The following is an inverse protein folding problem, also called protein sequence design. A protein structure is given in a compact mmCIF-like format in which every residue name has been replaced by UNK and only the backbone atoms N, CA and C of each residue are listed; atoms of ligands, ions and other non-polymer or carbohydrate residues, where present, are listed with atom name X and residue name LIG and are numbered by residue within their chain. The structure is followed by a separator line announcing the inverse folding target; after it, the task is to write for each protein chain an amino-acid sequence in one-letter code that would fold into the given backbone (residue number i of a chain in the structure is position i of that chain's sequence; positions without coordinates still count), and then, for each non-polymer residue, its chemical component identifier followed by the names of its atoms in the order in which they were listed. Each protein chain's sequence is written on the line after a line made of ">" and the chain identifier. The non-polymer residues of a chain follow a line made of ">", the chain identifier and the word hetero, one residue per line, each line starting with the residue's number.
data_IF_093164234060
#
_entry.id   IF_093164234060
#
_cell.length_a   1.000
_cell.length_b   1.000
_cell.length_c   1.000
_cell.angle_alpha   90.00
_cell.angle_beta   90.00
_cell.angle_gamma   90.00
#
_symmetry.space_group_name_H-M   'P 1'
#
loop_
_entity.id
_entity.type
_entity.pdbx_description
1 polymer ?
#
# COMPACT_ATOMS: atom_id res chain seq x y z
N UNK A 1 3.72 30.27 -29.57
CA UNK A 1 4.62 29.88 -30.89
C UNK A 1 4.16 28.46 -30.88
N UNK A 2 3.23 27.39 -30.08
CA UNK A 2 2.94 26.51 -30.68
C UNK A 2 1.58 26.42 -31.24
N UNK A 3 0.63 27.58 -31.06
CA UNK A 3 -0.71 27.70 -31.97
C UNK A 3 -0.48 27.61 -33.20
N UNK A 4 0.89 28.64 -34.02
CA UNK A 4 1.13 28.73 -35.20
C UNK A 4 1.54 27.23 -36.03
N UNK A 5 2.10 26.53 -35.34
CA UNK A 5 2.90 25.54 -36.04
C UNK A 5 1.60 24.41 -36.23
N UNK A 6 0.25 24.38 -35.62
CA UNK A 6 -0.52 23.50 -35.47
C UNK A 6 -1.29 24.02 -37.52
N UNK A 7 -1.36 25.31 -36.93
CA UNK A 7 -2.38 25.85 -37.89
C UNK A 7 -1.48 26.16 -39.59
N UNK A 8 -0.65 25.79 -39.56
CA UNK A 8 0.43 25.45 -40.54
C UNK A 8 0.14 24.14 -41.01
N UNK A 9 0.42 23.29 -39.98
CA UNK A 9 0.24 21.77 -40.23
C UNK A 9 -1.08 21.66 -41.11
N UNK A 10 -2.09 22.28 -40.58
CA UNK A 10 -3.65 21.89 -40.80
C UNK A 10 -3.85 22.66 -42.56
N UNK A 11 -3.30 23.59 -42.64
CA UNK A 11 -3.15 24.40 -43.96
C UNK A 11 -2.30 23.41 -45.28
N UNK A 12 -0.97 22.88 -44.61
CA UNK A 12 -0.60 22.07 -45.35
C UNK A 12 -1.08 20.90 -45.57
N UNK A 13 -1.78 20.15 -45.17
CA UNK A 13 -2.58 19.31 -45.57
C UNK A 13 -3.84 18.99 -46.15
N UNK A 14 -4.32 20.67 -46.01
CA UNK A 14 -5.75 21.05 -46.81
C UNK A 14 -4.70 21.02 -48.45
N UNK A 15 -3.85 21.49 -48.28
CA UNK A 15 -2.91 21.72 -49.90
C UNK A 15 -2.68 20.50 -50.66
N UNK A 16 -2.70 19.61 -49.55
CA UNK A 16 -2.11 18.48 -50.28
C UNK A 16 -3.38 17.32 -50.64
N UNK A 17 -4.48 17.75 -50.54
CA UNK A 17 -5.93 16.74 -50.18
C UNK A 17 -6.64 17.73 -51.55
N UNK A 18 -6.07 18.76 -52.01
CA UNK A 18 -6.65 19.65 -53.11
C UNK A 18 -5.82 18.83 -54.39
N UNK A 19 -4.73 18.13 -54.39
CA UNK A 19 -3.43 18.25 -55.41
C UNK A 19 -3.74 16.93 -56.05
N UNK A 20 -4.47 15.68 -55.44
CA UNK A 20 -4.52 14.88 -56.17
C UNK A 20 -5.68 14.47 -56.74
N UNK A 21 -6.73 15.55 -57.04
CA UNK A 21 -8.08 15.08 -57.87
C UNK A 21 -7.93 15.34 -58.99
N UNK A 22 -6.82 15.38 -59.77
CA UNK A 22 -7.25 15.15 -61.63
C UNK A 22 -5.99 14.19 -61.36
N UNK A 23 -6.56 12.59 -61.93
CA UNK A 23 -6.35 11.87 -62.69
C UNK A 23 -7.21 10.44 -62.45
N UNK A 24 -8.39 10.38 -63.09
CA UNK A 24 -9.31 9.36 -63.86
C UNK A 24 -9.11 7.92 -62.86
N UNK A 25 -10.58 7.79 -62.76
CA UNK A 25 -11.08 6.42 -62.98
C UNK A 25 -11.36 5.01 -61.73
N UNK A 26 -12.53 5.31 -60.72
CA UNK A 26 -13.47 4.29 -60.89
C UNK A 26 -12.86 2.99 -59.80
N UNK A 27 -13.10 3.23 -58.59
CA UNK A 27 -14.17 2.24 -58.04
C UNK A 27 -14.50 2.19 -56.47
N UNK A 28 -15.47 2.46 -55.76
CA UNK A 28 -16.01 2.01 -54.84
C UNK A 28 -16.12 3.33 -53.67
N UNK A 29 -16.53 4.57 -53.87
CA UNK A 29 -17.31 5.28 -52.29
C UNK A 29 -18.46 4.60 -52.46
N UNK A 30 -18.35 4.58 -50.72
CA UNK A 30 -19.14 4.10 -49.61
C UNK A 30 -19.43 3.50 -48.69
N UNK A 31 -17.96 2.97 -47.90
CA UNK A 31 -17.18 2.93 -46.77
C UNK A 31 -15.90 3.59 -46.06
N UNK A 32 -15.56 4.50 -46.09
CA UNK A 32 -14.64 4.61 -45.73
C UNK A 32 -14.52 6.20 -44.74
N UNK A 33 -16.17 6.87 -45.16
CA UNK A 33 -16.56 8.04 -44.60
C UNK A 33 -16.61 7.68 -43.03
N UNK A 34 -17.92 6.83 -42.80
CA UNK A 34 -18.33 6.38 -41.79
C UNK A 34 -17.62 6.26 -40.65
N UNK A 35 -16.25 5.44 -40.58
CA UNK A 35 -14.96 5.40 -39.87
C UNK A 35 -14.52 6.55 -39.36
N UNK A 36 -14.30 7.24 -40.12
CA UNK A 36 -13.77 8.72 -39.92
C UNK A 36 -14.32 9.70 -38.84
N UNK A 37 -15.88 9.59 -39.26
CA UNK A 37 -16.34 10.99 -38.44
C UNK A 37 -16.46 10.47 -37.21
N UNK A 38 -16.79 8.89 -37.24
CA UNK A 38 -17.22 8.13 -35.39
C UNK A 38 -15.53 8.52 -34.97
N UNK A 39 -14.07 8.12 -35.58
CA UNK A 39 -13.51 8.65 -34.89
C UNK A 39 -12.92 9.91 -34.25
N UNK A 40 -13.56 10.74 -35.60
CA UNK A 40 -13.52 12.42 -35.47
C UNK A 40 -14.97 12.72 -34.15
N UNK A 41 -15.85 12.04 -33.91
CA UNK A 41 -16.94 12.24 -32.66
C UNK A 41 -15.88 12.17 -31.65
N UNK A 42 -14.97 10.83 -31.63
CA UNK A 42 -14.96 10.21 -30.41
C UNK A 42 -13.71 11.02 -29.84
N UNK A 43 -12.75 11.62 -30.92
CA UNK A 43 -11.63 13.23 -30.46
C UNK A 43 -12.34 14.18 -29.99
N UNK A 44 -13.57 14.73 -30.71
CA UNK A 44 -13.86 15.85 -30.17
C UNK A 44 -14.65 15.39 -28.56
N UNK A 45 -15.21 14.41 -28.24
CA UNK A 45 -15.45 13.97 -27.28
C UNK A 45 -14.49 14.27 -26.15
N UNK A 46 -13.76 13.12 -26.42
CA UNK A 46 -11.81 13.22 -25.58
C UNK A 46 -11.59 14.48 -25.40
N UNK A 47 -11.26 15.52 -26.13
CA UNK A 47 -11.14 16.68 -26.11
C UNK A 47 -12.52 17.39 -25.11
N UNK A 48 -13.28 17.56 -25.13
CA UNK A 48 -14.32 17.67 -24.33
C UNK A 48 -14.11 17.26 -22.91
N UNK A 49 -13.65 16.04 -22.49
CA UNK A 49 -13.28 15.19 -21.30
C UNK A 49 -12.02 16.14 -20.90
N UNK A 50 -11.19 16.02 -21.52
CA UNK A 50 -9.90 16.69 -21.27
C UNK A 50 -10.07 18.22 -20.53
N UNK A 51 -10.59 18.99 -21.71
CA UNK A 51 -11.30 20.63 -21.07
C UNK A 51 -11.54 20.61 -19.65
N UNK A 52 -12.81 19.46 -19.22
CA UNK A 52 -13.42 18.86 -17.90
C UNK A 52 -12.42 18.89 -17.09
N UNK A 53 -11.71 17.67 -17.44
CA UNK A 53 -10.31 17.49 -16.23
C UNK A 53 -9.46 18.43 -15.83
N UNK A 54 -9.36 19.46 -16.84
CA UNK A 54 -8.51 20.76 -16.43
C UNK A 54 -8.84 21.71 -15.97
N UNK A 55 -9.91 21.75 -16.02
CA UNK A 55 -11.13 22.86 -15.11
C UNK A 55 -11.28 22.37 -13.75
N UNK A 56 -11.53 21.38 -13.58
CA UNK A 56 -11.27 20.82 -12.30
C UNK A 56 -9.87 20.62 -11.63
N UNK A 57 -8.62 20.06 -12.44
CA UNK A 57 -7.77 20.38 -11.96
C UNK A 57 -6.66 21.95 -11.45
N UNK A 58 -7.52 22.91 -12.47
CA UNK A 58 -7.62 24.29 -11.75
C UNK A 58 -7.82 24.95 -10.90
N UNK A 59 -9.55 24.62 -10.53
CA UNK A 59 -10.38 24.50 -9.45
C UNK A 59 -9.44 23.93 -7.94
N UNK A 60 -9.16 22.56 -8.28
CA UNK A 60 -8.23 21.44 -7.14
C UNK A 60 -7.42 22.72 -6.33
N UNK A 61 -6.32 23.02 -7.80
CA UNK A 61 -4.99 23.98 -7.31
C UNK A 61 -5.36 25.06 -6.71
N UNK A 62 -6.44 25.86 -6.93
CA UNK A 62 -7.07 26.59 -6.39
C UNK A 62 -7.22 26.96 -4.66
N UNK A 63 -8.24 25.85 -4.95
CA UNK A 63 -8.47 25.15 -3.55
C UNK A 63 -7.75 24.50 -2.86
N UNK A 64 -5.98 24.19 -3.04
CA UNK A 64 -5.18 23.76 -3.03
C UNK A 64 -4.03 25.27 -1.88
N UNK A 65 -4.22 25.96 -3.10
CA UNK A 65 -3.29 27.41 -2.39
C UNK A 65 -4.19 28.01 -1.60
N UNK A 66 -5.58 27.88 -1.49
CA UNK A 66 -6.93 28.81 -0.71
C UNK A 66 -6.19 28.47 0.88
N UNK A 67 -6.88 26.56 1.11
CA UNK A 67 -6.05 25.61 2.08
C UNK A 67 -4.59 26.13 2.57
N UNK A 68 -3.70 26.48 1.47
CA UNK A 68 -2.29 26.73 2.04
C UNK A 68 -1.87 28.19 3.38
N UNK A 69 -3.38 29.09 2.23
CA UNK A 69 -3.43 30.50 2.64
C UNK A 69 -3.93 30.52 4.18
N UNK A 70 -4.90 29.76 4.36
CA UNK A 70 -5.24 29.38 5.87
C UNK A 70 -3.89 28.79 6.86
N UNK A 71 -3.20 27.66 5.96
CA UNK A 71 -2.22 27.14 7.08
C UNK A 71 -1.21 28.32 7.13
N UNK A 72 -0.90 29.36 6.60
CA UNK A 72 0.15 30.18 7.18
C UNK A 72 0.00 31.26 7.82
N UNK A 73 -1.25 31.67 8.00
CA UNK A 73 -1.86 32.94 8.64
C UNK A 73 -2.97 32.41 9.61
N UNK A 74 -2.43 32.88 11.22
CA UNK A 74 -3.78 33.07 12.36
C UNK A 74 -4.07 31.50 12.51
N UNK A 75 -3.41 30.71 13.76
CA UNK A 75 -3.96 29.89 14.39
C UNK A 75 -2.79 29.49 15.16
N UNK A 76 -2.08 30.33 15.81
CA UNK A 76 -1.46 29.91 17.28
C UNK A 76 -1.39 30.90 18.19
N UNK A 77 -1.94 31.62 18.46
CA UNK A 77 -1.80 32.35 19.69
C UNK A 77 -3.04 33.28 20.23
N UNK A 78 -4.33 33.00 19.65
CA UNK A 78 -5.29 33.20 20.06
C UNK A 78 -6.15 32.01 21.05
N UNK A 79 -5.68 31.50 20.19
CA UNK A 79 -6.14 29.95 21.27
C UNK A 79 -5.71 29.37 22.41
N UNK A 80 -4.77 30.08 22.73
CA UNK A 80 -3.76 29.69 24.04
C UNK A 80 -4.65 30.28 25.28
N UNK A 81 -5.08 31.68 25.24
CA UNK A 81 -5.74 32.46 26.25
C UNK A 81 -6.84 32.52 26.60
N UNK A 82 -8.08 31.78 25.68
CA UNK A 82 -9.34 31.28 26.19
C UNK A 82 -9.05 29.66 26.79
N UNK A 83 -8.12 28.74 26.40
CA UNK A 83 -8.09 27.56 26.60
C UNK A 83 -7.39 27.45 27.99
N UNK A 84 -6.97 28.86 28.93
CA UNK A 84 -6.54 29.10 30.04
C UNK A 84 -7.53 29.01 31.32
N UNK A 85 -8.57 29.78 30.51
CA UNK A 85 -9.83 29.78 31.66
C UNK A 85 -11.16 28.60 31.41
N UNK A 86 -10.81 27.69 30.57
CA UNK A 86 -12.04 27.17 30.40
C UNK A 86 -11.51 25.60 31.26
N UNK A 87 -10.15 25.57 30.91
CA UNK A 87 -9.48 24.76 32.07
C UNK A 87 -9.80 24.26 33.54
N UNK A 88 -10.22 25.35 34.23
CA UNK A 88 -10.46 25.39 35.46
C UNK A 88 -11.69 24.71 35.68
N UNK A 89 -12.39 24.80 34.71
CA UNK A 89 -14.16 24.42 34.53
C UNK A 89 -14.47 22.96 34.42
N UNK A 90 -13.55 22.29 33.69
CA UNK A 90 -13.70 20.92 33.39
C UNK A 90 -13.52 19.85 34.20
N UNK A 91 -12.41 20.47 35.23
CA UNK A 91 -12.77 19.34 36.69
C UNK A 91 -13.68 19.01 37.49
N UNK A 92 -14.83 19.58 37.41
CA UNK A 92 -15.98 18.97 38.32
C UNK A 92 -17.16 18.12 37.48
N UNK A 93 -17.51 18.65 36.30
CA UNK A 93 -18.46 18.14 35.75
C UNK A 93 -19.17 17.55 33.96
N UNK A 94 -18.41 16.17 33.76
CA UNK A 94 -19.26 15.39 32.70
C UNK A 94 -18.71 14.45 32.81
N UNK A 95 -19.02 13.23 33.39
CA UNK A 95 -19.53 12.07 33.77
C UNK A 95 -20.41 11.49 32.38
N UNK A 96 -20.85 12.14 31.46
CA UNK A 96 -21.43 11.85 30.31
C UNK A 96 -21.31 12.20 29.00
N UNK A 97 -20.12 11.74 28.29
CA UNK A 97 -19.89 11.13 26.58
C UNK A 97 -18.87 10.44 26.66
N UNK A 98 -19.82 8.80 26.96
CA UNK A 98 -18.65 7.58 25.81
C UNK A 98 -19.13 7.81 24.36
N UNK A 99 -18.19 7.83 24.08
CA UNK A 99 -18.16 7.70 22.18
C UNK A 99 -17.81 6.07 21.95
N UNK A 100 -18.83 5.48 21.80
CA UNK A 100 -19.14 4.15 22.06
C UNK A 100 -18.10 4.09 20.45
N UNK A 101 -16.97 3.39 20.68
CA UNK A 101 -15.99 2.83 19.79
C UNK A 101 -16.60 1.35 19.56
N UNK A 102 -17.97 1.20 18.83
CA UNK A 102 -18.13 -0.09 18.47
C UNK A 102 -17.67 -0.46 17.05
N UNK A 103 -16.56 -1.27 17.69
CA UNK A 103 -16.46 -1.73 16.13
C UNK A 103 -16.98 -2.71 15.22
N UNK A 104 -17.20 -2.93 14.20
CA UNK A 104 -18.55 -3.48 13.56
C UNK A 104 -18.28 -4.73 14.07
N UNK A 105 -19.33 -5.20 14.72
CA UNK A 105 -20.19 -6.40 15.09
C UNK A 105 -19.67 -7.48 13.83
N UNK A 106 -18.75 -8.73 14.97
CA UNK A 106 -18.76 -9.58 13.35
C UNK A 106 -19.93 -9.90 12.81
N UNK A 107 -19.84 -10.25 11.79
CA UNK A 107 -21.35 -11.03 11.21
C UNK A 107 -20.84 -12.65 11.18
N UNK A 108 -21.00 -13.76 12.62
CA UNK A 108 -20.66 -14.55 12.67
C UNK A 108 -21.40 -15.42 11.97
N UNK A 109 -21.95 -14.71 10.92
CA UNK A 109 -22.78 -16.17 9.95
C UNK A 109 -21.73 -16.55 9.08
N UNK A 110 -20.67 -15.87 8.60
CA UNK A 110 -19.71 -16.64 7.37
C UNK A 110 -17.85 -16.22 8.18
N UNK A 111 -17.48 -16.93 8.37
CA UNK A 111 -16.62 -16.85 9.40
C UNK A 111 -15.47 -18.25 9.18
N UNK A 112 -14.62 -17.89 8.25
CA UNK A 112 -13.66 -19.33 8.16
C UNK A 112 -12.49 -19.59 9.22
N UNK A 113 -11.49 -20.77 8.84
CA UNK A 113 -10.26 -20.55 9.90
C UNK A 113 -9.17 -19.83 8.83
N UNK A 114 -9.36 -19.70 7.31
CA UNK A 114 -8.30 -19.18 6.95
C UNK A 114 -8.61 -18.25 5.59
N UNK A 115 -8.08 -17.50 5.20
CA UNK A 115 -8.69 -17.14 3.72
C UNK A 115 -8.33 -18.43 3.12
N UNK A 116 -7.91 -19.54 2.70
CA UNK A 116 -8.18 -20.69 2.30
C UNK A 116 -9.01 -21.02 1.80
N UNK A 117 -10.21 -21.24 2.63
CA UNK A 117 -11.32 -21.80 2.98
C UNK A 117 -12.60 -20.70 2.51
N UNK A 118 -11.95 -19.44 1.89
CA UNK A 118 -13.12 -18.49 1.62
C UNK A 118 -13.58 -18.83 0.03
N UNK A 119 -14.92 -18.89 0.16
CA UNK A 119 -15.72 -19.10 -1.07
C UNK A 119 -15.61 -18.32 -2.31
N UNK A 120 -15.70 -18.60 -3.37
CA UNK A 120 -15.62 -17.59 -4.73
C UNK A 120 -14.73 -17.37 -5.06
N UNK A 121 -13.36 -17.35 -4.36
CA UNK A 121 -12.01 -16.77 -4.93
C UNK A 121 -11.99 -15.22 -4.91
N UNK A 122 -12.88 -14.29 -4.20
CA UNK A 122 -13.48 -13.43 -4.33
C UNK A 122 -11.82 -12.87 -3.11
N UNK A 123 -11.05 -11.69 -3.59
CA UNK A 123 -10.24 -10.23 -2.90
C UNK A 123 -11.31 -9.88 -1.47
N UNK A 124 -10.89 -9.69 -0.89
CA UNK A 124 -11.60 -8.90 0.53
C UNK A 124 -11.58 -9.02 1.50
N UNK A 125 -12.16 -8.60 2.82
CA UNK A 125 -12.33 -8.49 3.60
C UNK A 125 -12.92 -9.91 4.39
N UNK A 126 -12.46 -10.44 5.08
CA UNK A 126 -13.38 -11.85 5.81
C UNK A 126 -13.08 -11.66 7.12
N UNK A 127 -14.11 -12.66 8.20
CA UNK A 127 -13.47 -12.79 9.40
C UNK A 127 -13.36 -14.17 9.30
N UNK A 128 -12.05 -14.08 10.15
CA UNK A 128 -10.99 -15.35 10.46
C UNK A 128 -11.36 -15.83 11.56
N UNK A 129 -11.16 -17.23 11.79
CA UNK A 129 -10.76 -17.59 13.20
C UNK A 129 -10.43 -18.79 12.86
N UNK A 130 -8.69 -18.77 13.18
CA UNK A 130 -7.78 -19.93 13.06
C UNK A 130 -7.75 -20.93 13.89
N UNK A 131 -8.16 -20.80 14.93
CA UNK A 131 -8.16 -21.75 16.09
C UNK A 131 -9.78 -22.32 16.42
N UNK A 132 -10.23 -22.90 17.22
CA UNK A 132 -11.70 -22.68 17.79
C UNK A 132 -11.64 -22.12 19.30
N UNK A 133 -12.36 -21.37 19.20
CA UNK A 133 -12.79 -20.89 20.95
C UNK A 133 -11.64 -19.53 21.01
N UNK A 134 -10.91 -19.39 19.21
CA UNK A 134 -9.70 -18.10 19.78
C UNK A 134 -10.65 -16.70 19.22
N UNK A 135 -9.75 -15.78 19.50
CA UNK A 135 -10.03 -14.02 19.20
C UNK A 135 -10.55 -14.50 17.34
N UNK A 136 -11.63 -13.85 17.22
CA UNK A 136 -12.64 -13.72 16.38
C UNK A 136 -11.80 -12.16 15.61
N UNK A 137 -11.36 -11.84 14.25
CA UNK A 137 -10.71 -11.07 13.29
C UNK A 137 -11.10 -10.68 12.28
N UNK A 138 -11.40 -9.43 11.62
CA UNK A 138 -10.91 -9.19 10.01
C UNK A 138 -9.90 -9.77 8.94
N UNK A 139 -9.51 -10.34 8.20
CA UNK A 139 -8.23 -10.47 7.75
C UNK A 139 -8.64 -10.18 6.59
N UNK A 140 -7.79 -8.98 5.34
CA UNK A 140 -7.65 -8.69 4.18
C UNK A 140 -7.29 -10.27 3.48
N UNK A 141 -8.08 -11.13 2.87
CA UNK A 141 -7.88 -12.21 1.84
C UNK A 141 -7.50 -11.67 0.37
N UNK A 142 -5.86 -12.26 0.05
CA UNK A 142 -5.92 -12.33 -1.42
C UNK A 142 -6.04 -13.97 -2.42
N UNK A 143 -6.85 -13.25 -3.17
CA UNK A 143 -7.46 -15.15 -4.09
C UNK A 143 -7.04 -14.76 -5.32
N UNK A 144 -6.79 -14.02 -5.64
CA UNK A 144 -5.86 -14.07 -7.62
C UNK A 144 -4.57 -14.10 -7.12
N UNK A 145 -3.83 -14.04 -6.63
CA UNK A 145 -1.90 -13.69 -6.60
C UNK A 145 -1.05 -15.30 -6.61
N UNK A 146 -1.08 -16.03 -6.85
CA UNK A 146 -0.58 -16.93 -6.71
C UNK A 146 -1.28 -18.53 -6.54
N UNK A 147 -2.82 -18.44 -6.91
CA UNK A 147 -3.31 -19.82 -6.46
C UNK A 147 -4.51 -18.76 -5.17
N UNK A 148 -4.36 -17.90 -4.94
CA UNK A 148 -5.49 -17.34 -3.69
C UNK A 148 -5.06 -17.85 -2.31
N UNK A 149 -6.29 -17.95 -2.12
CA UNK A 149 -6.07 -17.92 -0.50
C UNK A 149 -5.10 -17.85 0.64
N UNK A 150 -4.60 -16.46 0.53
CA UNK A 150 -3.58 -15.37 1.12
C UNK A 150 -4.14 -14.80 1.68
N UNK A 151 -3.61 -14.98 3.47
CA UNK A 151 -4.10 -13.97 4.40
C UNK A 151 -2.93 -12.71 4.00
N UNK A 152 -3.11 -11.78 3.86
CA UNK A 152 -2.16 -10.37 4.02
C UNK A 152 -1.86 -9.93 5.45
N UNK A 153 -0.65 -10.13 5.79
CA UNK A 153 -0.44 -9.55 7.16
C UNK A 153 0.73 -8.04 6.81
N UNK A 154 0.73 -7.84 6.03
CA UNK A 154 1.53 -6.29 5.06
C UNK A 154 0.74 -5.61 4.35
N UNK A 155 0.62 -4.84 3.70
CA UNK A 155 0.18 -3.66 2.48
C UNK A 155 0.87 -2.51 2.70
N UNK A 156 1.71 -2.12 1.35
CA UNK A 156 2.22 -0.84 1.46
C UNK A 156 2.49 -0.37 -0.19
N UNK A 157 1.95 0.73 -0.75
CA UNK A 157 1.44 1.40 -1.48
C UNK A 157 1.68 2.27 -2.35
N UNK A 158 1.07 3.38 -1.25
CA UNK A 158 1.36 5.03 -1.41
C UNK A 158 1.52 5.72 -0.14
N UNK A 159 2.58 5.01 0.60
CA UNK A 159 2.83 5.73 2.14
C UNK A 159 1.70 6.50 2.84
N UNK A 160 0.76 6.39 3.04
CA UNK A 160 -0.39 6.88 3.57
C UNK A 160 -0.47 6.49 5.06
N UNK A 161 0.36 5.60 5.58
CA UNK A 161 0.49 4.91 7.00
C UNK A 161 1.92 4.98 7.58
N UNK A 162 1.52 5.36 8.64
CA UNK A 162 2.96 5.80 9.70
C UNK A 162 3.97 4.49 9.98
N UNK A 163 4.86 3.89 9.63
CA UNK A 163 5.29 2.40 9.64
C UNK A 163 6.62 2.31 10.75
N UNK A 164 6.57 3.77 11.15
CA UNK A 164 7.95 4.14 12.23
C UNK A 164 7.02 3.85 13.44
N UNK A 165 6.61 3.09 14.18
CA UNK A 165 5.74 2.83 15.11
C UNK A 165 6.52 2.15 16.38
N UNK A 166 6.07 2.00 17.50
CA UNK A 166 6.96 1.53 18.83
C UNK A 166 6.22 -0.21 18.45
N UNK A 167 6.71 -1.06 19.99
CA UNK A 167 6.42 -2.14 19.81
C UNK A 167 4.72 -2.64 20.09
N UNK A 168 3.79 -1.86 21.07
CA UNK A 168 2.57 -2.07 21.31
C UNK A 168 1.88 -1.79 19.82
N UNK A 169 2.10 -1.35 19.33
CA UNK A 169 1.41 -0.87 17.45
C UNK A 169 1.87 -2.06 16.85
N UNK A 170 2.87 -2.28 16.94
CA UNK A 170 3.52 -3.94 16.16
C UNK A 170 2.99 -5.20 16.37
N UNK A 171 2.51 -5.38 17.72
CA UNK A 171 1.88 -5.97 18.69
C UNK A 171 0.61 -6.50 17.92
N UNK A 172 0.10 -5.16 18.02
CA UNK A 172 -1.80 -5.31 18.33
C UNK A 172 -2.09 -5.01 16.68
N UNK A 173 -0.86 -4.42 16.08
CA UNK A 173 -1.71 -4.07 14.47
C UNK A 173 -2.07 -2.33 14.01
N UNK A 174 -1.99 -1.81 13.09
CA UNK A 174 -2.17 -0.52 12.68
C UNK A 174 -2.50 -0.50 11.60
N UNK A 175 -3.20 0.53 10.81
CA UNK A 175 -3.83 0.83 9.64
C UNK A 175 -5.20 0.68 9.44
N UNK A 176 -5.27 0.53 7.56
CA UNK A 176 -6.52 -0.21 7.85
C UNK A 176 -6.43 -1.39 6.59
N UNK A 177 -7.33 -2.37 7.08
CA UNK A 177 -7.42 -3.26 6.06
C UNK A 177 -7.65 -2.70 4.16
N UNK A 178 -7.93 -1.86 3.88
CA UNK A 178 -8.50 -0.81 2.75
C UNK A 178 -7.68 -0.14 2.48
N UNK A 179 -6.67 -0.12 3.25
CA UNK A 179 -5.62 0.88 3.09
C UNK A 179 -3.91 0.24 2.96
N UNK A 180 -3.10 0.77 3.79
CA UNK A 180 -1.86 0.35 3.91
C UNK A 180 -1.96 -0.09 5.66
N UNK A 181 -1.34 -1.12 5.79
CA UNK A 181 -1.60 -1.71 7.28
C UNK A 181 -0.65 -3.02 7.79
N UNK A 182 -0.54 -3.06 8.41
CA UNK A 182 0.41 -4.18 9.53
C UNK A 182 -0.49 -4.47 10.64
N UNK A 183 -0.71 -5.98 10.11
CA UNK A 183 -1.71 -7.14 10.77
C UNK A 183 -1.61 -7.52 12.09
N UNK A 184 -0.15 -7.19 13.07
CA UNK A 184 -0.27 -7.49 14.48
C UNK A 184 0.47 -8.54 14.99
N UNK A 185 1.90 -8.58 15.17
CA UNK A 185 2.17 -9.69 16.04
C UNK A 185 1.52 -10.46 16.43
N UNK A 186 0.77 -10.48 17.29
CA UNK A 186 0.18 -11.43 17.97
C UNK A 186 -1.25 -12.69 17.02
N UNK A 187 -1.66 -11.69 16.35
CA UNK A 187 -2.55 -11.99 14.79
C UNK A 187 -1.86 -13.51 14.28
N UNK A 188 -0.48 -12.76 13.81
CA UNK A 188 0.70 -13.34 13.07
C UNK A 188 0.94 -15.03 13.76
N UNK A 189 1.17 -14.56 14.97
CA UNK A 189 1.70 -15.70 15.62
C UNK A 189 0.48 -16.64 16.33
N UNK A 190 -0.94 -16.48 16.22
CA UNK A 190 -2.15 -17.02 16.79
C UNK A 190 -2.28 -17.94 15.80
N UNK A 191 -2.13 -17.27 14.06
CA UNK A 191 -1.68 -17.97 12.52
C UNK A 191 -0.97 -18.94 12.36
N UNK A 192 0.17 -18.62 12.82
CA UNK A 192 1.54 -19.39 12.16
C UNK A 192 1.43 -20.44 13.30
N UNK A 193 1.56 -20.39 14.30
CA UNK A 193 1.78 -21.36 15.33
C UNK A 193 0.57 -22.44 14.97
N UNK A 194 -1.08 -22.35 15.10
CA UNK A 194 -1.82 -23.38 15.29
C UNK A 194 -1.70 -23.87 13.94
N UNK A 195 -1.08 -23.93 12.42
CA UNK A 195 -0.73 -24.86 11.62
C UNK A 195 0.58 -24.47 11.15
N UNK A 196 0.97 -25.24 9.99
CA UNK A 196 1.97 -25.07 9.09
C UNK A 196 1.68 -23.77 8.01
N UNK A 197 2.34 -22.82 8.17
CA UNK A 197 2.57 -21.21 6.80
C UNK A 197 3.62 -21.53 5.77
N UNK A 198 2.65 -21.13 4.81
CA UNK A 198 3.92 -20.57 4.18
C UNK A 198 3.78 -18.72 3.88
N UNK A 199 5.13 -18.08 3.77
CA UNK A 199 5.33 -16.99 3.57
C UNK A 199 5.72 -16.44 2.21
N UNK A 200 4.97 -15.64 1.82
CA UNK A 200 4.71 -14.41 0.22
C UNK A 200 5.20 -13.47 0.74
N UNK A 201 6.28 -12.92 -0.27
CA UNK A 201 6.29 -11.47 -0.56
C UNK A 201 6.30 -11.16 -2.20
N UNK A 202 5.26 -10.35 -1.94
CA UNK A 202 4.91 -9.95 -3.62
C UNK A 202 5.51 -8.85 -3.65
N UNK A 203 6.09 -7.81 -4.16
CA UNK A 203 7.29 -7.15 -4.50
C UNK A 203 6.99 -6.10 -5.85
N UNK A 204 6.95 -4.99 -6.12
CA UNK A 204 6.78 -3.92 -7.17
C UNK A 204 7.86 -2.62 -6.58
N UNK A 205 8.76 -2.06 -7.65
CA UNK A 205 9.47 -1.70 -7.68
C UNK A 205 8.69 -0.44 -8.48
N UNK A 206 9.18 1.20 -8.98
CA UNK A 206 8.91 2.34 -9.13
C UNK A 206 8.60 1.95 -10.42
N UNK A 207 10.00 0.96 -11.20
CA UNK A 207 9.36 1.01 -12.81
C UNK A 207 8.60 -0.46 -12.94
N UNK A 208 7.91 -0.45 -12.45
CA UNK A 208 6.45 -1.44 -12.39
C UNK A 208 7.11 -2.84 -12.45
N UNK A 209 8.35 -3.33 -12.18
CA UNK A 209 9.06 -4.78 -11.99
C UNK A 209 8.11 -5.53 -11.12
N UNK A 210 7.87 -6.41 -11.19
CA UNK A 210 7.07 -7.47 -10.06
C UNK A 210 7.97 -8.36 -9.95
N UNK A 211 8.16 -8.93 -8.25
CA UNK A 211 9.26 -10.01 -7.84
C UNK A 211 8.33 -10.61 -6.84
N UNK A 212 8.47 -12.19 -6.38
CA UNK A 212 7.98 -12.55 -5.60
C UNK A 212 9.25 -13.25 -4.64
N UNK A 213 9.21 -13.80 -3.50
CA UNK A 213 10.13 -14.30 -2.52
C UNK A 213 9.08 -15.40 -1.69
N UNK A 214 9.32 -16.52 -1.32
CA UNK A 214 8.43 -17.31 -0.76
C UNK A 214 9.43 -18.37 0.27
N UNK A 215 8.94 -18.43 0.96
CA UNK A 215 9.53 -19.46 2.33
C UNK A 215 8.11 -20.34 2.62
N UNK A 216 9.14 -21.73 2.79
CA UNK A 216 7.75 -22.91 3.17
C UNK A 216 8.73 -23.81 4.31
N UNK A 217 8.16 -24.23 5.60
CA UNK A 217 7.43 -23.46 6.36
C UNK A 217 8.17 -21.70 6.56
N UNK A 218 7.40 -21.36 7.53
CA UNK A 218 7.06 -20.19 8.12
C UNK A 218 6.15 -20.10 9.42
N UNK A 219 6.66 -19.61 10.58
CA UNK A 219 6.18 -18.92 12.06
C UNK A 219 7.01 -18.43 12.94
N UNK A 220 6.54 -17.43 13.74
CA UNK A 220 7.13 -16.50 14.99
C UNK A 220 6.80 -17.33 15.89
N UNK A 221 7.41 -16.89 17.08
CA UNK A 221 7.29 -16.88 18.59
C UNK A 221 6.30 -16.04 19.19
N UNK A 222 6.19 -16.27 20.18
CA UNK A 222 5.18 -15.13 20.99
C UNK A 222 5.60 -14.17 21.14
N UNK A 223 5.05 -13.45 22.07
CA UNK A 223 5.86 -11.62 22.96
C UNK A 223 6.74 -12.24 23.81
N UNK A 224 6.80 -13.11 24.74
CA UNK A 224 7.99 -13.45 25.44
C UNK A 224 9.08 -14.10 25.09
N UNK A 225 9.29 -14.80 24.15
CA UNK A 225 9.80 -14.67 23.05
C UNK A 225 10.69 -13.86 22.13
N UNK A 226 10.05 -12.66 22.19
CA UNK A 226 10.96 -11.41 21.42
C UNK A 226 9.52 -11.45 19.66
N UNK A 227 8.65 -12.51 19.35
CA UNK A 227 8.18 -12.98 18.09
C UNK A 227 9.21 -12.81 16.86
N UNK A 228 10.41 -14.35 17.75
CA UNK A 228 11.50 -14.51 16.60
C UNK A 228 10.70 -15.68 15.74
N UNK A 229 11.46 -15.27 14.96
CA UNK A 229 11.37 -16.11 13.40
C UNK A 229 11.63 -17.70 14.26
N UNK A 230 10.87 -18.67 14.12
CA UNK A 230 11.16 -19.95 14.57
C UNK A 230 11.10 -20.90 13.83
N UNK A 231 10.76 -20.62 12.45
CA UNK A 231 10.94 -21.83 11.27
C UNK A 231 10.87 -20.62 10.19
N UNK A 232 11.66 -21.28 8.66
CA UNK A 232 11.71 -20.24 7.95
C UNK A 232 12.01 -21.23 6.66
N UNK A 233 11.64 -21.63 5.42
CA UNK A 233 11.75 -22.80 4.87
C UNK A 233 13.07 -21.73 3.94
N UNK A 234 13.73 -23.40 2.65
CA UNK A 234 13.79 -22.82 1.73
C UNK A 234 13.64 -21.65 1.20
N UNK A 235 14.03 -20.46 0.80
CA UNK A 235 13.55 -19.56 -0.21
C UNK A 235 13.48 -20.35 -1.98
N UNK A 236 12.42 -19.76 -2.18
CA UNK A 236 11.86 -19.81 -3.68
C UNK A 236 11.67 -18.81 -4.22
N UNK A 237 11.81 -18.31 -5.54
CA UNK A 237 11.10 -17.07 -6.17
C UNK A 237 12.00 -15.94 -7.35
N UNK A 238 11.80 -15.16 -7.68
CA UNK A 238 12.65 -14.26 -8.61
C UNK A 238 13.15 -12.90 -8.02
N UNK A 239 12.95 -12.65 -7.05
CA UNK A 239 12.85 -11.09 -5.80
C UNK A 239 14.76 -11.38 -5.63
N UNK A 240 15.53 -12.72 -5.40
CA UNK A 240 16.49 -13.31 -4.34
C UNK A 240 16.38 -13.56 -2.78
N UNK A 241 16.85 -14.02 -2.52
CA UNK A 241 16.87 -14.25 -1.36
C UNK A 241 17.25 -12.95 0.19
N UNK A 242 16.38 -12.28 0.15
CA UNK A 242 16.32 -11.22 1.33
C UNK A 242 15.89 -11.34 2.39
N UNK A 243 15.66 -12.54 3.22
CA UNK A 243 14.64 -12.68 4.32
C UNK A 243 15.43 -13.65 4.72
N UNK A 244 15.96 -14.91 4.09
CA UNK A 244 17.00 -15.89 4.94
C UNK A 244 17.70 -15.32 6.01
N UNK A 245 18.69 -14.34 5.79
CA UNK A 245 19.61 -13.04 6.46
C UNK A 245 19.04 -12.91 8.02
N UNK A 246 17.37 -12.95 8.20
CA UNK A 246 16.91 -12.62 8.99
C UNK A 246 16.30 -13.56 10.51
N UNK A 247 16.78 -15.03 9.39
CA UNK A 247 16.32 -16.39 9.76
C UNK A 247 16.47 -16.20 11.89
N UNK A 248 15.96 -16.62 12.37
CA UNK A 248 16.05 -16.55 14.01
C UNK A 248 16.38 -15.48 14.79
N UNK A 249 16.16 -14.30 14.46
CA UNK A 249 16.36 -13.25 14.46
C UNK A 249 14.55 -12.56 15.31
N UNK A 250 14.91 -11.95 16.80
CA UNK A 250 13.57 -11.31 17.45
C UNK A 250 12.88 -10.31 16.58
N UNK A 251 11.74 -9.65 16.84
CA UNK A 251 11.21 -8.44 16.16
C UNK A 251 12.02 -7.06 16.90
N UNK A 252 12.82 -6.43 16.13
CA UNK A 252 13.05 -5.21 17.14
C UNK A 252 12.03 -3.99 16.37
N UNK A 253 11.61 -2.95 17.67
CA UNK A 253 11.29 -1.45 17.13
C UNK A 253 11.92 -0.43 17.46
N UNK A 254 11.65 0.87 17.11
CA UNK A 254 12.18 2.15 17.93
C UNK A 254 12.98 2.05 19.63
N UNK A 255 11.39 1.39 19.91
CA UNK A 255 11.47 1.42 21.62
C UNK A 255 12.40 0.49 22.23
N UNK A 256 12.10 -1.04 21.40
CA UNK A 256 12.28 -2.53 21.67
C UNK A 256 13.46 -2.98 20.83
N UNK A 257 14.90 -3.15 21.44
CA UNK A 257 16.00 -2.99 20.76
C UNK A 257 16.63 -4.74 21.26
N UNK A 258 16.03 -5.58 19.56
CA UNK A 258 16.16 -6.85 20.07
C UNK A 258 17.10 -7.39 18.88
N UNK A 259 17.99 -6.52 18.06
CA UNK A 259 18.69 -7.15 17.06
C UNK A 259 20.06 -7.22 17.78
N UNK A 260 21.33 -7.58 16.67
CA UNK A 260 22.67 -7.72 16.76
C UNK A 260 23.53 -6.44 17.15
N UNK A 261 23.09 -6.00 16.57
CA UNK A 261 24.09 -4.93 16.19
C UNK A 261 24.58 -3.39 17.39
N UNK A 262 25.60 -3.06 17.36
CA UNK A 262 26.05 -2.27 18.42
C UNK A 262 24.83 -0.70 18.70
N UNK A 263 23.85 -0.75 17.94
CA UNK A 263 23.29 0.43 18.07
C UNK A 263 21.81 -0.04 17.66
N UNK A 264 20.52 0.43 18.39
CA UNK A 264 19.08 0.16 17.75
C UNK A 264 18.81 0.09 16.01
N UNK A 265 19.12 -0.81 15.19
CA UNK A 265 18.98 -0.68 13.96
C UNK A 265 17.47 -0.14 13.39
N UNK A 266 16.30 -0.25 14.32
CA UNK A 266 15.04 0.25 14.05
C UNK A 266 15.04 2.00 13.85
N UNK A 267 15.89 2.14 15.20
CA UNK A 267 16.25 3.84 15.36
C UNK A 267 16.53 4.17 13.81
N UNK A 268 17.77 3.41 13.67
CA UNK A 268 19.18 3.65 12.73
C UNK A 268 18.16 4.06 10.89
N UNK A 269 17.60 2.94 10.78
CA UNK A 269 16.35 2.69 9.15
C UNK A 269 15.11 2.77 9.43
N UNK A 270 14.65 3.88 10.38
CA UNK A 270 13.15 4.35 10.17
C UNK A 270 12.15 2.64 10.23
N UNK A 271 12.34 1.99 10.80
CA UNK A 271 10.89 0.58 10.49
C UNK A 271 11.27 0.12 11.75
N UNK A 272 10.56 -1.10 11.44
CA UNK A 272 10.58 -2.56 12.34
C UNK A 272 10.55 -3.66 11.87
N UNK A 273 11.38 -4.55 12.75
CA UNK A 273 11.47 -5.80 11.02
C UNK A 273 12.79 -6.63 12.75
N UNK A 274 12.28 -8.02 12.05
CA UNK A 274 13.54 -9.07 12.51
C UNK A 274 15.25 -8.78 12.21
N UNK A 275 15.40 -7.24 12.31
CA UNK A 275 16.82 -7.16 12.49
C UNK A 275 17.81 -8.00 12.98
N UNK A 276 18.71 -8.48 11.66
CA UNK A 276 20.23 -9.08 12.45
C UNK A 276 21.27 -7.96 12.86
N UNK A 277 21.86 -7.26 11.86
CA UNK A 277 23.25 -6.75 11.91
C UNK A 277 23.56 -5.85 10.31
N UNK A 278 22.79 -5.46 9.49
CA UNK A 278 20.89 -5.29 10.41
C UNK A 278 20.01 -5.53 9.29
N UNK A 279 20.05 -5.41 8.40
CA UNK A 279 19.07 -6.32 6.79
C UNK A 279 19.32 -6.67 5.83
N UNK A 280 19.04 -7.23 5.42
CA UNK A 280 18.73 -7.87 3.54
C UNK A 280 17.65 -7.07 3.39
N UNK A 281 16.97 -6.52 3.73
CA UNK A 281 15.47 -6.13 3.89
C UNK A 281 14.54 -5.50 4.48
N UNK A 282 14.07 -4.55 4.33
CA UNK A 282 13.57 -3.62 5.26
C UNK A 282 12.30 -3.01 5.24
N UNK A 283 11.05 -3.25 4.76
CA UNK A 283 9.94 -3.21 4.20
C UNK A 283 8.80 -2.90 4.68
N UNK A 284 9.29 -2.50 5.91
CA UNK A 284 8.31 -1.57 6.75
C UNK A 284 9.23 0.16 7.30
N UNK A 285 10.20 -0.04 6.28
CA UNK A 285 10.60 1.40 6.26
C UNK A 285 10.25 2.86 6.03
N UNK A 286 10.26 3.40 5.56
CA UNK A 286 9.46 4.32 5.02
C UNK A 286 9.58 4.41 3.48
N UNK A 287 8.20 5.43 3.03
CA UNK A 287 7.88 4.81 1.66
C UNK A 287 8.60 6.16 0.91
N UNK A 288 9.68 5.69 0.20
CA UNK A 288 10.43 6.61 -0.75
C UNK A 288 10.84 6.05 -1.91
N UNK A 289 11.01 6.87 -2.44
CA UNK A 289 11.08 6.85 -4.21
C UNK A 289 12.34 7.10 -4.31
N UNK A 290 13.44 6.77 -3.76
CA UNK A 290 14.79 6.98 -3.84
C UNK A 290 15.79 5.83 -3.25
N UNK A 291 17.18 5.87 -3.62
CA UNK A 291 18.14 5.52 -3.04
C UNK A 291 18.60 5.48 -1.68
N UNK A 292 18.23 5.47 -0.28
CA UNK A 292 18.57 5.15 0.59
C UNK A 292 18.28 3.79 1.27
N UNK A 293 19.17 4.09 2.50
CA UNK A 293 19.16 3.09 3.38
C UNK A 293 17.80 2.95 4.71
N UNK A 294 17.24 3.78 4.47
CA UNK A 294 15.87 4.61 5.10
C UNK A 294 14.40 4.07 4.17
N UNK A 295 14.59 3.51 3.00
CA UNK A 295 13.67 3.31 2.05
C UNK A 295 13.48 1.67 2.35
N UNK A 296 11.80 1.53 2.10
CA UNK A 296 11.15 0.50 1.94
C UNK A 296 11.69 -0.18 0.74
N UNK A 297 12.54 -1.56 1.01
CA UNK A 297 13.70 -2.06 0.72
C UNK A 297 13.55 -3.95 0.58
N UNK A 298 14.00 -3.98 -0.88
CA UNK A 298 14.50 -5.82 -0.91
C UNK A 298 16.07 -5.68 -1.49
N UNK A 299 17.23 -5.77 -0.91
CA UNK A 299 18.62 -5.76 -1.37
C UNK A 299 19.07 -6.77 -3.05
N UNK A 300 18.37 -7.62 -2.47
CA UNK A 300 18.60 -8.72 -3.96
C UNK A 300 17.81 -8.24 -5.17
N UNK A 301 16.63 -7.21 -5.18
CA UNK A 301 15.69 -7.08 -6.10
C UNK A 301 16.26 -6.13 -6.50
N UNK A 302 16.76 -4.56 -5.06
CA UNK A 302 17.04 -3.53 -6.10
C UNK A 302 18.37 -3.31 -5.10
N UNK A 303 19.19 -3.47 -5.66
CA UNK A 303 21.00 -3.15 -5.75
C UNK A 303 20.72 -1.71 -5.36
N UNK A 304 21.32 -1.79 -4.23
CA UNK A 304 21.86 -0.19 -3.41
C UNK A 304 20.57 0.44 -2.61
N UNK A 305 19.44 -0.26 -2.18
CA UNK A 305 18.44 -0.04 -1.32
C UNK A 305 17.72 1.01 -2.31
N UNK A 306 17.26 0.81 -3.75
CA UNK A 306 16.67 1.73 -4.12
C UNK A 306 14.92 1.64 -3.37
N UNK A 307 14.19 2.49 -3.39
CA UNK A 307 12.75 2.29 -2.92
C UNK A 307 11.88 1.48 -3.76
N UNK A 308 10.83 0.51 -3.03
CA UNK A 308 10.12 -0.01 -3.56
C UNK A 308 8.64 0.89 -3.81
N UNK A 309 7.81 0.49 -5.27
CA UNK A 309 6.47 1.07 -4.64
C UNK A 309 5.57 0.12 -4.14
N UNK A 310 5.39 -1.05 -3.63
CA UNK A 310 4.92 -1.22 -3.16
C UNK A 310 5.38 -2.81 -2.36
N UNK A 311 4.86 -3.03 -1.17
CA UNK A 311 4.85 -4.32 -0.91
C UNK A 311 3.54 -5.01 -0.16
N UNK A 312 3.36 -6.12 -0.53
CA UNK A 312 2.31 -6.90 0.43
C UNK A 312 3.19 -8.55 0.54
N UNK A 313 3.20 -8.57 1.81
CA UNK A 313 3.40 -9.59 2.94
C UNK A 313 2.23 -10.95 2.80
N UNK A 314 2.14 -12.18 2.73
CA UNK A 314 1.08 -12.64 2.69
C UNK A 314 1.76 -14.26 3.86
N UNK A 315 0.53 -14.69 4.40
CA UNK A 315 0.62 -16.49 4.65
C UNK A 315 -0.82 -16.91 4.30
N UNK A 316 -0.11 -18.39 3.80
CA UNK A 316 -1.06 -19.50 3.50
C UNK A 316 -0.35 -20.55 4.79
N UNK A 317 -2.01 -21.48 4.57
CA UNK A 317 -1.50 -22.59 5.35
C UNK A 317 -0.91 -23.80 4.28
N UNK A 318 -0.22 -24.72 4.65
CA UNK A 318 0.41 -25.43 3.70
C UNK A 318 -0.13 -27.28 4.22
#
# INVERSE_FOLDING_TARGET
>A
MHISIVLWLVLVISSVIHSEDRTSHSTNENNFGFGLELILAKLESLELEIMSLKEQNRNLSELVSDALKISDKSCVQVATNEIVSTGEIVAEQNNVIRVDQNEPEIDESHVYSSCNEVPDGKTGKYAIRPVKDSKLFYAYCEMQINGGGWTVIQKRFNGSENFYRNWTDYKTGFGSLDGEFWFGLDRIHLMTSSQTHEIMFHLIDFKRTVKTAKYNPFSIGNEREGYVIKSLGAYTGSAGDGFSYHRGMKFTTYDVDNDKFTTNCAKKYYGAWWYHACYKSNLNAWYINARTDQAMCWNPFNMGNDGLMSSMIMIRPV
#
